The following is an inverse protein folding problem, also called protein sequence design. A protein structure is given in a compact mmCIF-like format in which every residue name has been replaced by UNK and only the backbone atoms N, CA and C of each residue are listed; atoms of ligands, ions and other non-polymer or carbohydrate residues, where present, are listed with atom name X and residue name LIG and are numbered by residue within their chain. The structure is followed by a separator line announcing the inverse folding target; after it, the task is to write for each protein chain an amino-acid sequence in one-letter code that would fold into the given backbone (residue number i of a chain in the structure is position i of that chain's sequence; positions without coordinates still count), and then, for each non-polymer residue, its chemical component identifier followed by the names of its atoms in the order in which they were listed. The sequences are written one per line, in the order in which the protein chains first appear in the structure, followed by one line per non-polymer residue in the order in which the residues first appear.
data_IF_572214829015
#
_entry.id   IF_572214829015
#
_cell.length_a   1.000
_cell.length_b   1.000
_cell.length_c   1.000
_cell.angle_alpha   90.00
_cell.angle_beta   90.00
_cell.angle_gamma   90.00
#
_symmetry.space_group_name_H-M   'P 1'
#
loop_
_entity.id
_entity.type
_entity.pdbx_description
1 polymer ?
#
# COMPACT_ATOMS: atom_id res chain seq x y z
N UNK A 1 -65.59 -39.87 -46.81
CA UNK A 1 -64.25 -38.68 -47.24
C UNK A 1 -64.31 -38.17 -45.81
N UNK A 2 -63.39 -38.61 -44.26
CA UNK A 2 -63.18 -37.78 -43.73
C UNK A 2 -61.61 -37.18 -43.84
N UNK A 3 -61.30 -35.60 -44.14
CA UNK A 3 -60.19 -35.30 -43.97
C UNK A 3 -58.88 -34.83 -42.78
N UNK A 4 -58.16 -35.56 -42.09
CA UNK A 4 -57.33 -35.71 -41.10
C UNK A 4 -56.16 -34.32 -41.57
N UNK A 5 -56.61 -33.25 -40.45
CA UNK A 5 -55.52 -32.21 -40.46
C UNK A 5 -54.58 -32.27 -39.69
N UNK A 6 -53.24 -32.80 -39.92
CA UNK A 6 -52.41 -32.63 -39.66
C UNK A 6 -52.13 -31.31 -38.74
N UNK A 7 -51.45 -30.59 -37.30
CA UNK A 7 -51.25 -29.45 -36.91
C UNK A 7 -49.96 -30.20 -36.47
N UNK A 8 -48.75 -29.31 -37.53
CA UNK A 8 -47.28 -29.29 -36.46
C UNK A 8 -47.28 -28.19 -35.69
N UNK A 9 -46.62 -28.69 -34.64
CA UNK A 9 -46.61 -27.88 -33.51
C UNK A 9 -45.09 -27.36 -33.39
N UNK A 10 -44.79 -26.44 -33.97
CA UNK A 10 -43.14 -25.83 -33.62
C UNK A 10 -42.67 -25.52 -32.57
N UNK A 11 -41.57 -26.34 -31.92
CA UNK A 11 -41.08 -26.07 -30.94
C UNK A 11 -39.88 -24.87 -31.00
N UNK A 12 -39.99 -23.77 -30.54
CA UNK A 12 -39.45 -22.65 -30.29
C UNK A 12 -38.34 -23.08 -29.60
N UNK A 13 -37.05 -23.24 -29.70
CA UNK A 13 -36.12 -23.84 -28.90
C UNK A 13 -35.65 -22.46 -28.54
N UNK A 14 -35.28 -22.31 -26.95
CA UNK A 14 -34.70 -21.02 -26.56
C UNK A 14 -33.32 -21.48 -25.96
N UNK A 15 -32.38 -20.44 -26.85
CA UNK A 15 -30.91 -21.06 -26.79
C UNK A 15 -30.50 -19.68 -25.91
N UNK A 16 -30.25 -20.21 -24.67
CA UNK A 16 -29.78 -19.27 -23.63
C UNK A 16 -28.10 -18.97 -23.98
N UNK A 17 -27.75 -17.73 -24.16
CA UNK A 17 -26.59 -17.68 -24.58
C UNK A 17 -26.06 -17.28 -23.40
N UNK A 18 -25.35 -18.28 -22.55
CA UNK A 18 -24.28 -18.06 -21.48
C UNK A 18 -23.15 -17.24 -21.43
N UNK A 19 -23.50 -15.62 -21.17
CA UNK A 19 -22.22 -14.55 -21.48
C UNK A 19 -21.19 -15.29 -20.67
N UNK A 20 -20.11 -15.74 -20.80
CA UNK A 20 -18.81 -15.76 -19.91
C UNK A 20 -18.19 -14.66 -20.12
N UNK A 21 -18.40 -13.99 -18.78
CA UNK A 21 -17.47 -12.50 -18.33
C UNK A 21 -16.24 -13.18 -17.96
N UNK A 22 -15.44 -13.25 -19.07
CA UNK A 22 -13.60 -13.33 -18.56
C UNK A 22 -13.20 -11.98 -18.31
N UNK A 23 -13.28 -11.72 -16.90
CA UNK A 23 -12.74 -11.00 -16.02
C UNK A 23 -11.28 -11.30 -16.43
N UNK A 24 -10.58 -10.93 -17.24
CA UNK A 24 -8.87 -10.56 -17.23
C UNK A 24 -8.40 -9.56 -16.15
N UNK A 25 -7.92 -10.68 -15.26
CA UNK A 25 -7.29 -10.66 -14.22
C UNK A 25 -5.98 -9.85 -14.90
N UNK A 26 -5.55 -8.85 -15.26
CA UNK A 26 -4.26 -8.02 -15.78
C UNK A 26 -3.29 -8.33 -14.78
N UNK A 27 -2.47 -9.18 -15.64
CA UNK A 27 -0.92 -9.62 -14.88
C UNK A 27 -0.56 -8.57 -14.66
N UNK A 28 -0.31 -7.90 -13.38
CA UNK A 28 0.37 -7.36 -13.32
C UNK A 28 1.87 -7.34 -13.31
N UNK A 29 1.96 -6.38 -14.98
CA UNK A 29 3.76 -6.64 -14.98
C UNK A 29 4.39 -6.21 -13.87
N UNK A 30 5.48 -7.33 -13.69
CA UNK A 30 6.59 -7.35 -12.97
C UNK A 30 7.04 -6.02 -12.56
N UNK A 31 6.55 -4.79 -11.85
CA UNK A 31 6.63 -3.32 -11.44
C UNK A 31 7.92 -4.06 -10.28
N UNK A 32 9.00 -3.14 -10.17
CA UNK A 32 10.02 -3.36 -9.01
C UNK A 32 9.26 -2.61 -7.71
N UNK A 33 8.86 -3.74 -6.86
CA UNK A 33 8.60 -4.20 -5.64
C UNK A 33 8.57 -4.17 -4.81
N UNK A 34 8.43 -3.10 -3.51
CA UNK A 34 9.30 -3.16 -2.16
C UNK A 34 8.37 -3.97 -1.23
N UNK A 35 8.92 -4.82 -0.75
CA UNK A 35 8.23 -5.64 0.65
C UNK A 35 9.43 -5.49 1.91
N UNK A 36 8.83 -4.92 2.76
CA UNK A 36 9.45 -5.17 4.27
C UNK A 36 8.54 -5.08 5.42
N UNK A 37 9.36 -5.97 6.22
CA UNK A 37 8.92 -6.14 7.55
C UNK A 37 9.13 -5.06 8.98
N UNK A 38 7.92 -4.42 9.34
CA UNK A 38 8.03 -3.97 10.49
C UNK A 38 7.95 -4.26 11.73
N UNK A 39 8.93 -3.98 12.71
CA UNK A 39 9.15 -4.70 13.80
C UNK A 39 9.73 -3.22 14.51
N UNK A 40 9.59 -3.31 15.83
CA UNK A 40 9.94 -2.10 17.05
C UNK A 40 11.48 -1.92 17.02
N UNK A 41 12.24 -3.18 16.64
CA UNK A 41 13.43 -2.97 16.98
C UNK A 41 14.22 -1.96 15.48
N UNK A 42 12.95 -2.24 15.03
CA UNK A 42 13.47 -1.32 13.92
C UNK A 42 13.86 0.71 14.17
N UNK A 43 12.90 0.58 14.85
CA UNK A 43 12.42 2.45 15.72
C UNK A 43 14.13 2.87 15.59
N UNK A 44 13.83 4.01 15.51
CA UNK A 44 15.44 4.83 16.25
C UNK A 44 14.40 5.25 17.76
N UNK A 45 15.43 4.87 18.28
CA UNK A 45 15.33 4.61 19.97
C UNK A 45 14.37 3.21 19.79
N UNK A 46 14.57 2.00 19.58
CA UNK A 46 14.16 0.88 19.34
C UNK A 46 13.35 0.04 20.58
N UNK A 47 12.18 -0.49 20.18
CA UNK A 47 10.91 -0.46 20.95
C UNK A 47 11.20 -1.64 20.99
N UNK A 48 11.13 -2.50 22.42
CA UNK A 48 10.78 -3.72 22.64
C UNK A 48 8.95 -4.25 22.51
N UNK A 49 8.68 -4.53 21.75
CA UNK A 49 7.34 -5.09 21.40
C UNK A 49 6.63 -6.31 20.43
N UNK A 50 5.76 -6.71 20.78
CA UNK A 50 5.27 -8.09 20.05
C UNK A 50 4.63 -7.48 18.71
N UNK A 51 4.65 -6.30 18.53
CA UNK A 51 3.93 -5.70 17.94
C UNK A 51 4.85 -5.63 16.35
N UNK A 52 4.36 -5.86 15.10
CA UNK A 52 4.39 -6.36 13.90
C UNK A 52 4.10 -5.67 12.48
N UNK A 53 4.10 -5.78 11.33
CA UNK A 53 4.00 -5.40 10.60
C UNK A 53 4.83 -5.92 9.10
N UNK A 54 4.04 -5.53 8.01
CA UNK A 54 4.14 -5.69 6.63
C UNK A 54 3.91 -4.92 5.82
N UNK A 55 4.98 -4.43 4.51
CA UNK A 55 4.07 -3.24 3.71
C UNK A 55 5.06 -3.76 2.64
N UNK A 56 4.18 -3.90 1.54
CA UNK A 56 4.73 -3.87 0.08
C UNK A 56 3.83 -2.70 -1.07
N UNK A 57 5.20 -2.31 -1.43
CA UNK A 57 4.17 -1.24 -2.42
C UNK A 57 5.12 -1.74 -4.14
N UNK A 58 4.31 -1.27 -4.83
CA UNK A 58 4.71 -1.42 -6.67
C UNK A 58 4.45 0.47 -7.24
N UNK A 59 5.62 0.39 -7.85
CA UNK A 59 6.02 1.61 -8.47
C UNK A 59 5.64 1.80 -9.88
N UNK A 60 4.12 2.55 -10.71
CA UNK A 60 4.26 3.04 -11.82
C UNK A 60 4.69 4.46 -12.41
N UNK A 61 6.07 4.27 -13.00
CA UNK A 61 6.28 5.46 -13.09
C UNK A 61 5.61 6.40 -14.13
N UNK A 62 4.53 6.18 -15.26
CA UNK A 62 4.27 6.40 -16.26
C UNK A 62 2.98 7.00 -15.48
N UNK A 63 2.32 6.11 -14.64
CA UNK A 63 0.95 6.86 -14.00
C UNK A 63 1.63 7.85 -12.90
N UNK A 64 2.35 7.99 -13.01
CA UNK A 64 2.77 8.72 -11.64
C UNK A 64 2.06 8.01 -10.52
N UNK A 65 2.20 6.64 -9.60
CA UNK A 65 1.56 6.13 -9.05
C UNK A 65 2.41 4.63 -8.07
N UNK A 66 2.22 5.03 -6.86
CA UNK A 66 2.42 4.07 -5.71
C UNK A 66 1.57 3.26 -5.77
N UNK A 67 1.07 2.28 -5.85
CA UNK A 67 0.06 1.29 -4.83
C UNK A 67 0.91 0.76 -4.08
N UNK A 68 0.23 0.85 -2.53
CA UNK A 68 0.71 0.08 -1.39
C UNK A 68 -0.22 -0.65 -0.28
N UNK A 69 0.13 -1.79 0.19
CA UNK A 69 -0.64 -2.15 1.37
C UNK A 69 0.35 -2.23 2.52
N UNK A 70 -0.29 -1.59 3.62
CA UNK A 70 0.21 -2.47 4.79
C UNK A 70 -0.84 -3.03 6.17
N UNK A 71 -0.05 -3.98 6.39
CA UNK A 71 -0.62 -5.20 7.11
C UNK A 71 0.08 -4.78 8.47
N UNK A 72 -0.52 -4.70 9.76
CA UNK A 72 -0.10 -4.96 11.36
C UNK A 72 -0.89 -5.14 12.65
N UNK A 73 -0.23 -5.86 13.26
CA UNK A 73 -0.97 -6.56 14.45
C UNK A 73 -0.32 -6.54 15.45
N UNK A 74 -0.85 -7.15 16.88
CA UNK A 74 0.15 -7.31 17.99
C UNK A 74 0.87 -5.94 18.85
N UNK A 75 0.06 -4.95 18.28
CA UNK A 75 0.32 -3.41 18.95
C UNK A 75 0.17 -3.69 20.40
N UNK A 76 0.76 -2.87 21.47
CA UNK A 76 0.80 -2.35 22.81
C UNK A 76 -0.15 -1.72 22.81
N UNK A 77 -0.79 -0.71 21.56
CA UNK A 77 -1.67 0.26 21.88
C UNK A 77 -2.35 0.20 20.66
N UNK A 78 -3.95 1.05 20.74
CA UNK A 78 -4.25 1.56 19.49
C UNK A 78 -3.54 2.46 18.29
N UNK A 79 -3.76 1.91 17.26
CA UNK A 79 -2.83 2.66 16.14
C UNK A 79 -3.39 3.97 16.02
N UNK A 80 -2.48 5.22 15.83
CA UNK A 80 -2.99 6.50 15.64
C UNK A 80 -2.49 6.97 14.51
N UNK A 81 -1.69 6.13 14.20
CA UNK A 81 -1.45 7.09 12.29
C UNK A 81 -0.19 6.15 11.64
N UNK A 82 -0.02 6.47 10.48
CA UNK A 82 1.00 5.77 9.79
C UNK A 82 1.55 6.83 8.82
N UNK A 83 3.01 6.59 8.23
CA UNK A 83 3.01 7.58 7.59
C UNK A 83 4.66 6.80 6.89
N UNK A 84 5.14 7.70 5.45
CA UNK A 84 6.18 7.59 4.74
C UNK A 84 6.76 8.62 5.19
N UNK A 85 8.31 8.50 5.63
CA UNK A 85 8.59 9.89 6.15
C UNK A 85 10.23 9.64 5.34
N UNK A 86 11.10 11.26 5.13
CA UNK A 86 11.97 11.11 4.50
C UNK A 86 13.32 11.08 5.26
N UNK A 87 13.67 9.55 5.03
CA UNK A 87 15.42 9.61 6.44
C UNK A 87 15.93 8.26 6.06
N UNK A 88 17.33 8.63 6.41
CA UNK A 88 17.94 7.13 6.23
C UNK A 88 18.18 6.52 7.77
N UNK A 89 18.35 5.20 7.82
CA UNK A 89 17.82 4.27 9.12
C UNK A 89 17.96 4.66 10.33
N UNK A 90 19.37 5.58 10.40
CA UNK A 90 19.13 5.63 11.82
C UNK A 90 18.61 7.00 12.74
N UNK A 91 18.20 7.53 11.62
CA UNK A 91 16.92 9.25 11.90
C UNK A 91 15.68 8.84 11.60
N UNK A 92 14.81 9.92 12.96
CA UNK A 92 13.83 10.63 12.56
C UNK A 92 13.76 11.54 11.23
N UNK A 93 12.95 11.61 10.30
CA UNK A 93 12.50 12.64 9.68
C UNK A 93 11.22 12.90 9.22
N UNK A 94 11.06 14.13 8.36
CA UNK A 94 9.56 14.38 8.05
C UNK A 94 9.24 13.51 7.49
N UNK A 95 7.68 13.64 7.61
CA UNK A 95 6.30 12.75 7.03
C UNK A 95 6.29 13.38 5.63
N UNK A 96 6.12 12.85 4.83
CA UNK A 96 6.27 12.89 3.44
C UNK A 96 4.79 12.52 3.28
N UNK A 97 4.13 11.48 3.23
CA UNK A 97 3.07 10.78 3.12
C UNK A 97 2.59 10.60 4.01
N UNK A 98 0.97 10.30 4.48
CA UNK A 98 0.28 10.01 5.15
C UNK A 98 -0.45 9.01 4.33
N UNK A 99 -0.64 7.94 4.84
CA UNK A 99 -0.67 6.36 4.91
C UNK A 99 -2.33 6.13 5.41
N UNK A 100 -2.39 6.54 7.14
CA UNK A 100 -3.74 6.58 7.58
C UNK A 100 -3.58 7.35 9.25
N UNK A 101 -4.78 7.96 9.75
CA UNK A 101 -4.66 8.57 10.87
C UNK A 101 -5.72 8.81 11.25
N UNK A 102 -5.92 8.52 13.01
CA UNK A 102 -7.51 8.84 13.39
C UNK A 102 -7.14 10.06 14.93
N UNK A 103 -6.15 11.21 13.89
CA UNK A 103 -5.62 12.24 14.76
C UNK A 103 -6.38 13.91 14.16
N UNK A 104 -6.96 13.14 12.78
CA UNK A 104 -7.85 14.48 12.13
C UNK A 104 -6.82 15.09 11.57
N UNK A 105 -5.25 15.20 11.88
CA UNK A 105 -3.96 15.99 11.19
C UNK A 105 -3.62 15.50 9.82
N UNK A 106 -4.26 14.28 8.93
CA UNK A 106 -3.69 14.26 7.72
C UNK A 106 -4.26 15.47 6.83
N UNK A 107 -3.91 15.57 5.49
CA UNK A 107 -4.85 15.78 4.63
C UNK A 107 -5.91 15.06 4.01
N UNK A 108 -6.79 15.94 3.77
CA UNK A 108 -8.06 15.38 3.25
C UNK A 108 -8.33 14.29 2.66
N UNK A 109 -9.22 13.57 2.82
CA UNK A 109 -9.60 11.78 2.75
C UNK A 109 -8.49 11.51 3.05
N UNK A 110 -7.45 11.38 4.11
CA UNK A 110 -6.49 10.36 4.84
C UNK A 110 -7.52 9.25 5.63
N UNK A 111 -7.58 7.89 4.93
CA UNK A 111 -8.11 6.77 5.80
C UNK A 111 -8.17 6.73 7.46
N UNK A 112 -8.69 6.40 7.93
CA UNK A 112 -8.45 5.83 9.30
C UNK A 112 -7.86 4.71 9.62
N UNK A 113 -7.05 4.05 10.40
CA UNK A 113 -6.13 3.31 10.66
C UNK A 113 -7.05 2.48 11.33
N UNK A 114 -6.65 1.25 11.19
CA UNK A 114 -7.88 0.03 12.21
C UNK A 114 -6.62 -0.05 13.42
N UNK A 115 -7.42 0.73 14.72
CA UNK A 115 -6.95 0.41 16.01
C UNK A 115 -6.11 -0.43 16.61
N UNK A 116 -6.72 -1.47 16.03
CA UNK A 116 -5.92 -3.31 16.89
C UNK A 116 -5.34 -4.04 16.02
N UNK A 117 -5.27 -3.32 14.92
CA UNK A 117 -4.12 -4.32 13.69
C UNK A 117 -5.35 -4.31 12.87
N UNK A 118 -4.49 -4.53 11.27
CA UNK A 118 -5.80 -4.55 10.32
C UNK A 118 -4.46 -4.55 8.65
N UNK A 119 -5.47 -4.31 7.58
CA UNK A 119 -4.74 -4.02 6.68
C UNK A 119 -5.67 -2.68 5.87
N UNK A 120 -4.15 -1.53 5.61
CA UNK A 120 -4.84 -0.95 4.77
C UNK A 120 -4.46 -0.72 3.40
N UNK A 121 -4.53 -0.41 2.29
CA UNK A 121 -4.32 -0.12 1.26
C UNK A 121 -4.53 1.02 0.65
N UNK A 122 -3.57 1.83 -0.47
CA UNK A 122 -4.16 2.84 -1.17
C UNK A 122 -3.28 3.03 -2.74
N UNK A 123 -3.57 4.50 -3.29
CA UNK A 123 -2.64 4.88 -4.06
C UNK A 123 -1.49 6.07 -3.73
N UNK A 124 -0.35 6.32 -4.22
CA UNK A 124 0.17 7.93 -3.46
C UNK A 124 0.47 7.80 -5.03
N UNK A 125 -0.04 9.12 -5.31
CA UNK A 125 0.14 10.08 -6.69
C UNK A 125 0.87 11.20 -5.93
N UNK A 126 0.60 12.30 -6.92
CA UNK A 126 1.63 13.65 -6.21
C UNK A 126 1.40 14.33 -5.70
N UNK A 127 -0.10 14.51 -5.70
CA UNK A 127 -1.06 14.99 -4.65
C UNK A 127 -1.16 14.52 -3.71
N UNK A 128 -0.50 13.54 -3.22
CA UNK A 128 -0.33 12.71 -1.68
C UNK A 128 0.89 13.41 -1.09
N UNK A 129 1.98 13.82 -1.77
CA UNK A 129 3.00 14.16 -0.80
C UNK A 129 2.94 14.98 -0.95
N UNK A 130 3.19 15.43 0.36
CA UNK A 130 3.19 16.91 1.44
C UNK A 130 4.28 17.43 1.48
N UNK A 131 4.63 18.60 2.08
CA UNK A 131 5.57 19.74 2.21
C UNK A 131 6.66 19.62 3.21
N UNK A 132 6.56 18.02 3.84
CA UNK A 132 7.17 17.74 5.47
C UNK A 132 8.18 17.90 5.11
N UNK A 133 8.91 17.70 4.01
CA UNK A 133 10.26 17.03 3.27
C UNK A 133 10.94 18.44 2.50
N UNK A 134 9.94 19.73 2.56
CA UNK A 134 10.69 20.87 1.61
C UNK A 134 12.01 21.44 1.79
N UNK A 135 12.41 21.20 3.05
CA UNK A 135 13.53 21.77 3.94
C UNK A 135 14.93 21.18 3.94
N UNK A 136 14.50 19.74 3.23
CA UNK A 136 15.63 18.44 2.77
C UNK A 136 15.53 18.39 1.21
N UNK A 137 14.65 19.28 0.48
CA UNK A 137 14.89 19.04 -1.03
C UNK A 137 13.72 18.16 -1.85
N UNK A 138 12.40 17.67 -0.62
CA UNK A 138 11.36 17.50 -1.43
C UNK A 138 9.80 18.63 -1.22
N UNK A 139 9.62 18.99 -2.12
CA UNK A 139 8.29 19.61 -1.62
C UNK A 139 7.22 18.99 -2.45
N UNK A 140 5.85 19.49 -1.91
CA UNK A 140 4.67 19.31 -2.16
C UNK A 140 4.68 18.81 -3.47
N UNK A 141 4.18 17.57 -4.25
CA UNK A 141 3.65 16.88 -5.48
C UNK A 141 5.17 16.17 -6.00
N UNK A 142 6.14 16.77 -5.37
CA UNK A 142 7.61 16.20 -5.94
C UNK A 142 7.76 14.76 -6.09
N UNK A 143 6.83 14.04 -7.00
CA UNK A 143 7.16 12.80 -7.28
C UNK A 143 7.82 12.04 -7.30
N UNK A 144 9.21 12.50 -8.33
CA UNK A 144 10.35 12.15 -9.17
C UNK A 144 11.45 11.99 -7.76
N UNK A 145 11.80 13.56 -7.09
CA UNK A 145 12.41 13.54 -5.95
C UNK A 145 11.74 12.63 -4.63
N UNK A 146 10.88 12.17 -4.21
CA UNK A 146 10.34 11.12 -3.70
C UNK A 146 10.66 9.74 -4.03
N UNK A 147 10.40 9.69 -5.20
CA UNK A 147 11.27 8.09 -5.94
C UNK A 147 12.77 7.93 -5.83
N UNK A 148 12.69 9.15 -6.25
CA UNK A 148 14.74 8.99 -5.97
C UNK A 148 14.99 8.68 -4.49
N UNK A 149 14.50 9.16 -3.65
CA UNK A 149 14.34 8.76 -2.20
C UNK A 149 14.31 7.46 -1.33
N UNK A 150 13.22 7.08 -2.44
CA UNK A 150 12.45 5.58 -2.29
C UNK A 150 13.55 4.71 -2.84
N UNK A 151 14.33 4.96 -3.58
CA UNK A 151 15.28 3.76 -4.69
C UNK A 151 16.88 4.16 -3.77
N UNK A 152 17.11 4.99 -3.08
CA UNK A 152 18.02 4.78 -2.45
C UNK A 152 18.03 4.21 -1.29
N UNK A 153 16.77 4.23 -0.69
CA UNK A 153 16.93 3.44 0.82
C UNK A 153 17.02 4.87 1.63
N UNK A 154 16.43 6.08 1.41
CA UNK A 154 16.08 7.27 2.61
C UNK A 154 14.84 7.35 2.58
N UNK A 155 13.86 6.42 2.91
CA UNK A 155 12.50 6.70 3.18
C UNK A 155 12.10 5.05 4.35
N UNK A 156 11.63 5.68 5.21
CA UNK A 156 11.23 3.99 6.05
C UNK A 156 9.28 4.53 5.84
N UNK A 157 8.49 3.49 6.52
CA UNK A 157 7.42 3.55 7.42
C UNK A 157 7.34 3.40 8.47
N UNK A 158 6.36 3.65 9.27
CA UNK A 158 6.43 3.63 11.07
C UNK A 158 4.56 3.92 10.96
N UNK A 159 4.46 2.82 12.29
CA UNK A 159 3.17 2.97 12.36
C UNK A 159 3.64 3.34 14.08
N UNK A 160 2.68 4.18 14.54
CA UNK A 160 2.57 4.81 15.31
C UNK A 160 1.24 4.39 16.75
N UNK A 161 1.28 4.74 17.50
CA UNK A 161 0.39 4.35 18.31
C UNK A 161 -0.07 5.67 19.82
N UNK A 162 -1.05 5.13 20.90
CA UNK A 162 -1.09 5.99 21.88
C UNK A 162 -0.28 5.71 22.85
N UNK A 163 0.23 4.33 23.04
CA UNK A 163 1.59 3.81 24.13
C UNK A 163 2.92 4.60 23.40
N UNK A 164 2.98 4.45 21.79
CA UNK A 164 4.46 4.94 21.15
C UNK A 164 4.14 5.87 20.31
N UNK A 165 4.08 7.44 20.60
CA UNK A 165 3.60 8.51 19.58
C UNK A 165 4.58 8.77 18.76
N UNK A 166 6.04 8.20 19.18
CA UNK A 166 7.00 8.62 18.25
C UNK A 166 7.38 7.57 16.97
N UNK A 167 6.28 6.35 17.22
CA UNK A 167 6.58 5.20 16.66
C UNK A 167 6.40 3.74 17.01
N UNK A 168 5.82 2.96 17.13
CA UNK A 168 5.76 1.51 17.94
C UNK A 168 6.68 0.47 16.77
N UNK A 169 6.48 0.30 15.94
CA UNK A 169 6.91 -0.45 14.36
C UNK A 169 7.12 0.16 13.57
N UNK A 170 8.76 -0.13 12.42
CA UNK A 170 9.35 0.58 11.52
C UNK A 170 10.10 -0.29 10.46
N UNK A 171 9.86 0.19 9.50
CA UNK A 171 10.48 -0.35 8.53
C UNK A 171 11.45 0.70 7.39
N UNK A 172 12.99 0.34 6.76
CA UNK A 172 13.30 1.13 6.12
C UNK A 172 13.31 0.84 4.53
N UNK A 173 12.63 1.25 3.63
CA UNK A 173 12.08 0.96 2.55
C UNK A 173 13.36 0.80 1.51
N UNK A 174 13.66 -0.21 1.52
CA UNK A 174 14.99 -0.36 0.55
C UNK A 174 14.69 -1.30 -0.68
N UNK A 175 15.05 -0.68 -1.74
CA UNK A 175 14.20 -1.70 -3.34
C UNK A 175 15.29 -3.13 -2.84
N UNK A 176 14.57 -3.99 -3.17
CA UNK A 176 15.77 -5.55 -2.92
C UNK A 176 16.51 -5.64 -4.09
N UNK A 177 17.59 -6.26 -3.95
CA UNK A 177 17.88 -6.62 -5.13
C UNK A 177 18.29 -7.86 -5.27
N UNK A 178 16.75 -8.68 -5.97
CA UNK A 178 16.44 -9.74 -5.76
C UNK A 178 17.63 -10.53 -6.31
N UNK A 179 18.67 -10.21 -7.24
CA UNK A 179 19.47 -10.84 -8.39
C UNK A 179 20.48 -11.14 -7.54
N UNK A 180 20.71 -11.31 -6.17
CA UNK A 180 21.93 -12.34 -5.10
C UNK A 180 21.63 -13.49 -4.99
N UNK A 181 20.46 -14.29 -4.69
CA UNK A 181 20.26 -15.21 -4.36
C UNK A 181 19.91 -16.10 -5.11
N UNK A 182 20.12 -16.66 -6.34
CA UNK A 182 20.66 -17.54 -7.32
C UNK A 182 21.87 -18.44 -7.58
N UNK A 183 22.99 -17.79 -6.36
CA UNK A 183 24.13 -19.03 -6.79
C UNK A 183 24.80 -18.89 -5.29
N UNK A 184 24.27 -20.32 -4.89
CA UNK A 184 24.92 -21.04 -4.24
C UNK A 184 24.28 -22.17 -3.88
#
# INVERSE_FOLDING_TARGET
MKTRRFRLAAALGVVAAVAVVIVAIAAARSGHGIREKLTGYQENMAVSTPGHGKFRMTIDRKAQEIRYELTYGGLESPATQSHIHFEKKTNNGPIVVFLCSNLGNGPPGTQACPPNGGTISGTIRPANIGAGAAGQGIAAGEFDEFLQAIKVGATYVNVHTTGYPGGEIRAQLVRGNHDKDKHH
#
